data_IF_028906472534
#
_entry.id   IF_028906472534
#
_cell.length_a   1.000
_cell.length_b   1.000
_cell.length_c   1.000
_cell.angle_alpha   90.00
_cell.angle_beta   90.00
_cell.angle_gamma   90.00
#
_symmetry.space_group_name_H-M   'P 1'
#
loop_
_entity.id
_entity.type
_entity.pdbx_description
1 polymer ?
#
# COMPACT_ATOMS: atom_id res chain seq x y z
N UNK A 1 15.83 1.90 15.30
CA UNK A 1 15.13 0.87 15.04
C UNK A 1 13.73 1.08 15.75
N UNK A 2 13.94 1.97 16.58
CA UNK A 2 11.94 2.80 16.92
C UNK A 2 11.28 2.98 16.32
N UNK A 3 12.10 4.16 15.56
CA UNK A 3 10.90 4.87 14.38
C UNK A 3 10.40 4.27 13.26
N UNK A 4 11.32 3.14 12.32
CA UNK A 4 10.90 2.61 11.68
C UNK A 4 9.50 1.62 11.63
N UNK A 5 9.71 1.10 13.31
CA UNK A 5 8.29 0.38 13.59
C UNK A 5 7.00 1.42 13.58
N UNK A 6 7.67 2.37 13.86
CA UNK A 6 6.40 3.66 14.09
C UNK A 6 5.57 3.87 12.84
N UNK A 7 6.41 4.32 11.80
CA UNK A 7 6.11 4.60 10.16
C UNK A 7 5.64 3.74 9.93
N UNK A 8 6.10 1.95 9.79
CA UNK A 8 5.52 0.86 9.68
C UNK A 8 3.70 0.69 10.17
N UNK A 9 3.54 1.02 11.00
CA UNK A 9 2.16 0.78 12.36
C UNK A 9 1.34 2.12 11.34
N UNK A 10 1.88 3.29 11.23
CA UNK A 10 1.01 4.33 10.82
C UNK A 10 0.67 4.45 9.27
N UNK A 11 1.80 3.86 8.64
CA UNK A 11 1.15 3.89 7.36
C UNK A 11 0.22 2.46 7.04
N UNK A 12 0.42 1.90 7.89
CA UNK A 12 -1.05 0.48 7.68
C UNK A 12 -2.23 1.27 7.97
N UNK A 13 -2.08 2.10 9.17
CA UNK A 13 -3.35 2.58 9.89
C UNK A 13 -3.28 3.75 8.83
N UNK A 14 -3.32 4.56 8.35
CA UNK A 14 -3.80 5.42 7.04
C UNK A 14 -4.09 4.83 5.57
N UNK A 15 -3.88 4.06 5.58
CA UNK A 15 -4.30 3.14 4.29
C UNK A 15 -5.59 2.51 4.73
N UNK A 16 -5.54 1.51 6.31
CA UNK A 16 -6.53 1.04 6.43
C UNK A 16 -8.07 1.95 6.23
N UNK A 17 -7.89 3.55 7.12
CA UNK A 17 -8.64 4.32 7.15
C UNK A 17 -8.82 5.37 6.39
N UNK A 18 -8.12 4.82 4.58
CA UNK A 18 -7.92 5.64 3.62
C UNK A 18 -8.11 6.86 3.61
N UNK A 19 -6.94 7.09 4.80
CA UNK A 19 -6.35 8.64 5.43
C UNK A 19 -5.15 9.29 4.36
N UNK A 20 -5.67 9.47 2.81
CA UNK A 20 -5.33 9.52 1.59
C UNK A 20 -4.08 10.87 1.95
N UNK A 21 -4.64 11.43 3.08
CA UNK A 21 -3.44 13.24 3.51
C UNK A 21 -2.12 12.52 4.19
N UNK A 22 -2.70 11.93 5.29
CA UNK A 22 -1.76 11.38 6.33
C UNK A 22 -0.43 10.49 5.65
N UNK A 23 -1.25 9.51 4.32
CA UNK A 23 -0.55 8.75 3.56
C UNK A 23 0.43 9.20 2.90
N UNK A 24 0.12 10.45 2.23
CA UNK A 24 0.99 11.39 1.61
C UNK A 24 2.20 11.83 2.19
N UNK A 25 1.79 12.90 3.31
CA UNK A 25 2.58 13.31 4.38
C UNK A 25 3.46 12.28 4.98
N UNK A 26 3.41 11.19 5.21
CA UNK A 26 4.26 9.94 5.53
C UNK A 26 5.42 9.63 4.37
N UNK A 27 4.82 9.82 3.21
CA UNK A 27 5.47 9.33 1.59
C UNK A 27 6.29 10.37 1.66
N UNK A 28 6.07 11.63 1.69
CA UNK A 28 6.77 12.67 1.38
C UNK A 28 8.38 12.86 2.42
N UNK A 29 7.61 12.69 3.61
CA UNK A 29 9.07 12.21 5.29
C UNK A 29 9.95 11.38 4.95
N UNK A 30 9.20 9.81 3.78
CA UNK A 30 9.97 9.05 3.83
C UNK A 30 9.61 7.89 2.23
N UNK A 31 10.10 8.02 1.19
CA UNK A 31 9.76 7.00 0.25
C UNK A 31 9.80 5.74 0.43
N UNK A 32 10.61 4.90 1.16
CA UNK A 32 10.80 3.83 1.76
C UNK A 32 9.41 2.96 1.94
N UNK A 33 8.53 3.78 2.31
CA UNK A 33 7.15 3.43 2.82
C UNK A 33 6.26 2.53 1.72
N UNK A 34 6.30 3.59 0.82
CA UNK A 34 5.89 2.73 -0.72
C UNK A 34 6.46 1.64 -1.23
N UNK A 35 7.41 1.08 -0.76
CA UNK A 35 7.45 -0.40 -0.97
C UNK A 35 7.56 -1.55 0.37
N UNK A 36 7.06 -0.94 1.17
CA UNK A 36 7.27 -1.38 2.79
C UNK A 36 6.57 -2.87 2.97
N UNK A 37 6.90 -4.01 3.01
CA UNK A 37 6.04 -4.90 3.15
C UNK A 37 5.59 -5.34 4.65
N UNK A 38 4.12 -5.87 4.70
CA UNK A 38 3.88 -6.25 6.29
C UNK A 38 4.60 -7.27 6.62
N UNK A 39 4.40 -7.99 7.62
CA UNK A 39 5.49 -8.99 8.41
C UNK A 39 5.05 -10.27 7.83
N UNK A 40 3.83 -10.22 7.49
CA UNK A 40 3.05 -12.04 7.61
C UNK A 40 2.96 -12.47 5.98
N UNK A 41 2.48 -11.25 5.62
CA UNK A 41 1.90 -11.92 4.01
C UNK A 41 2.78 -10.21 2.83
N UNK A 42 3.29 -10.10 3.21
CA UNK A 42 4.26 -9.15 2.62
C UNK A 42 3.47 -8.36 1.32
N UNK A 43 2.30 -8.21 1.96
CA UNK A 43 1.92 -6.89 1.30
C UNK A 43 2.33 -5.08 1.56
N UNK A 44 2.55 -5.11 0.04
CA UNK A 44 2.79 -3.82 0.06
C UNK A 44 1.80 -2.76 0.17
N UNK A 45 1.77 -1.18 0.40
CA UNK A 45 0.97 0.22 0.62
C UNK A 45 -0.13 -0.60 -0.77
N UNK A 46 0.55 -0.90 -2.27
CA UNK A 46 -0.43 -1.00 -3.32
C UNK A 46 -1.21 -2.09 -3.19
N UNK A 47 -0.94 -3.37 -2.51
CA UNK A 47 -1.83 -4.73 -2.13
C UNK A 47 -2.97 -4.14 -1.54
N UNK A 48 -3.09 -3.34 -0.46
CA UNK A 48 -3.63 -3.26 0.50
C UNK A 48 -4.65 -1.94 0.04
N UNK A 49 -4.19 -1.06 -0.45
CA UNK A 49 -4.65 0.32 -1.14
C UNK A 49 -5.73 -0.72 -2.42
N UNK A 50 -5.27 -1.49 -2.99
CA UNK A 50 -5.59 -2.07 -3.99
C UNK A 50 -7.14 -3.18 -3.20
N UNK A 51 -6.85 -4.21 -2.25
CA UNK A 51 -7.62 -4.44 -1.52
C UNK A 51 -8.80 -4.10 -1.22
N UNK A 52 -8.80 -2.66 -0.48
CA UNK A 52 -9.86 -1.83 0.27
C UNK A 52 -10.07 -1.18 -1.15
N UNK A 53 -10.17 -1.18 -2.07
CA UNK A 53 -10.50 -0.28 -2.97
C UNK A 53 -10.57 1.27 -3.25
N UNK A 54 -9.23 1.40 -2.51
CA UNK A 54 -8.94 2.63 -2.58
C UNK A 54 -8.68 3.72 -3.37
N UNK A 55 -9.25 3.74 -4.62
CA UNK A 55 -8.82 4.31 -5.91
C UNK A 55 -7.92 5.62 -5.90
N UNK A 56 -8.42 6.36 -5.23
CA UNK A 56 -7.26 7.52 -4.88
C UNK A 56 -5.85 6.90 -4.74
N UNK A 57 -6.05 6.67 -4.05
CA UNK A 57 -4.30 6.16 -2.87
C UNK A 57 -3.80 5.26 -4.07
N UNK A 58 -4.52 4.39 -4.59
CA UNK A 58 -3.87 3.41 -5.43
C UNK A 58 -3.10 3.93 -6.79
N UNK A 59 -3.87 5.21 -7.18
CA UNK A 59 -3.77 5.80 -8.31
C UNK A 59 -2.29 6.70 -7.82
N UNK A 60 -2.22 7.34 -6.52
CA UNK A 60 -1.23 8.26 -5.98
C UNK A 60 0.35 7.24 -5.68
N UNK A 61 -0.63 6.06 -5.34
CA UNK A 61 0.94 5.03 -5.07
C UNK A 61 2.00 4.77 -6.48
N UNK A 62 0.48 4.43 -7.45
CA UNK A 62 1.04 4.31 -9.04
C UNK A 62 2.22 5.36 -9.27
N UNK A 63 1.63 6.49 -9.44
CA UNK A 63 2.17 7.44 -9.69
C UNK A 63 3.59 7.76 -9.47
N UNK A 64 3.82 7.09 -7.90
CA UNK A 64 5.00 8.00 -7.11
C UNK A 64 5.61 6.56 -6.86
N UNK A 65 5.45 5.26 -7.36
CA UNK A 65 6.00 3.93 -7.46
C UNK A 65 5.60 3.44 -8.25
N UNK A 66 5.88 3.37 -9.33
CA UNK A 66 4.98 2.55 -10.90
C UNK A 66 5.14 1.00 -10.95
N UNK A 67 6.84 0.55 -10.52
CA UNK A 67 7.11 -1.02 -10.21
C UNK A 67 6.16 -1.67 -8.99
N UNK A 68 5.95 -1.16 -8.29
CA UNK A 68 4.73 -2.05 -7.51
C UNK A 68 3.60 -2.13 -7.81
N UNK A 69 3.48 -1.93 -9.23
CA UNK A 69 1.98 -3.14 -9.48
C UNK A 69 2.47 -4.30 -10.21
N UNK A 70 3.89 -5.00 -10.10
CA UNK A 70 4.08 -6.30 -10.62
C UNK A 70 4.54 -6.97 -8.74
N UNK A 71 4.97 -5.94 -7.82
CA UNK A 71 4.91 -6.77 -6.54
C UNK A 71 4.33 -7.62 -5.91
N UNK A 72 4.94 -8.86 -6.08
CA UNK A 72 4.08 -9.97 -5.49
C UNK A 72 3.92 -10.02 -4.11
N UNK A 73 2.71 -10.31 -3.21
CA UNK A 73 3.20 -10.82 -2.19
C UNK A 73 3.43 -11.99 -1.42
N UNK A 74 3.41 -12.60 -0.59
CA UNK A 74 3.65 -14.28 0.40
C UNK A 74 3.02 -15.23 -0.86
N UNK A 75 1.38 -14.60 -1.47
CA UNK A 75 1.33 -16.03 -2.28
C UNK A 75 1.60 -15.77 -3.73
N UNK A 76 2.46 -15.31 -3.40
CA UNK A 76 2.48 -14.68 -5.13
C UNK A 76 1.50 -13.77 -5.78
N UNK A 77 0.95 -12.94 -5.15
CA UNK A 77 -0.40 -12.90 -5.87
C UNK A 77 0.28 -10.63 -5.86
N UNK A 78 -0.11 -10.32 -6.97
CA UNK A 78 -0.06 -8.63 -7.24
C UNK A 78 -1.29 -8.32 -6.82
N UNK A 79 -1.18 -6.67 -6.69
CA UNK A 79 -1.83 -5.73 -6.28
C UNK A 79 -3.51 -6.19 -6.52
N UNK A 80 -3.09 -6.31 -8.09
CA UNK A 80 -4.58 -6.52 -9.16
C UNK A 80 -5.12 -7.58 -8.74
N UNK A 81 -4.40 -8.89 -8.36
CA UNK A 81 -5.15 -9.51 -7.74
C UNK A 81 -5.89 -9.99 -6.48
N UNK A 82 -5.41 -9.40 -5.44
CA UNK A 82 -6.03 -8.52 -4.19
C UNK A 82 -7.33 -7.63 -4.64
N UNK A 83 -7.21 -6.86 -5.61
CA UNK A 83 -8.20 -5.96 -6.16
C UNK A 83 -9.54 -6.74 -6.63
N UNK A 84 -8.89 -8.17 -7.34
CA UNK A 84 -9.78 -9.04 -7.93
C UNK A 84 -10.48 -9.66 -7.00
N UNK A 85 -9.76 -10.32 -5.54
CA UNK A 85 -10.18 -11.48 -4.78
C UNK A 85 -11.66 -10.18 -4.04
N UNK A 86 -11.60 -8.82 -4.05
CA UNK A 86 -12.56 -7.94 -3.08
C UNK A 86 -13.33 -7.72 -3.79
N UNK A 87 -13.43 -7.87 -5.23
CA UNK A 87 -14.38 -7.56 -6.33
C UNK A 87 -14.10 -5.71 -6.34
N UNK A 88 -13.05 -5.06 -6.19
CA UNK A 88 -12.78 -3.66 -6.95
C UNK A 88 -12.61 -3.31 -8.40
N UNK A 89 -13.90 -3.32 -9.09
CA UNK A 89 -13.43 -3.60 -10.19
C UNK A 89 -13.20 -2.17 -10.82
N UNK A 90 -12.58 -1.11 -9.84
CA UNK A 90 -12.36 0.25 -10.12
C UNK A 90 -10.52 0.30 -9.99
N UNK A 91 -10.55 0.11 -9.66
CA UNK A 91 -8.87 -0.84 -9.24
C UNK A 91 -8.71 -0.89 -10.29
#
# INVERSE_FOLDING_TARGET
MVTYLILKKQQAEAICKNDRQAFMSLANENEEILQQRTANTFHTPLHLASRFGHIELVTDIIKLCPDMVAADNSKLETPLHEACHQGNVKV
#
